data_IF_937012570470
#
_entry.id   IF_937012570470
#
_cell.length_a   1.000
_cell.length_b   1.000
_cell.length_c   1.000
_cell.angle_alpha   90.00
_cell.angle_beta   90.00
_cell.angle_gamma   90.00
#
_symmetry.space_group_name_H-M   'P 1'
#
loop_
_entity.id
_entity.type
_entity.pdbx_description
1 polymer ?
#
# COMPACT_ATOMS: atom_id res chain seq x y z
N UNK A 1 6.69 -20.56 -12.72
CA UNK A 1 6.29 -19.61 -12.63
C UNK A 1 6.54 -18.27 -11.50
N UNK A 2 7.05 -17.68 -11.98
CA UNK A 2 7.54 -16.62 -11.76
C UNK A 2 6.46 -16.45 -10.52
N UNK A 3 4.97 -16.41 -10.91
CA UNK A 3 3.94 -16.82 -9.75
C UNK A 3 4.55 -16.72 -8.38
N UNK A 4 5.38 -17.31 -8.38
CA UNK A 4 5.97 -18.19 -7.21
C UNK A 4 6.41 -17.19 -6.19
N UNK A 5 7.31 -15.86 -6.89
CA UNK A 5 7.84 -14.66 -6.09
C UNK A 5 6.75 -13.55 -6.32
N UNK A 6 6.69 -13.17 -5.12
CA UNK A 6 5.64 -12.36 -4.61
C UNK A 6 6.32 -10.64 -4.95
N UNK A 7 5.54 -10.17 -5.68
CA UNK A 7 6.23 -8.60 -6.11
C UNK A 7 5.16 -7.78 -5.34
N UNK A 8 4.16 -8.10 -4.06
CA UNK A 8 3.59 -7.10 -4.08
C UNK A 8 2.23 -7.00 -4.96
N UNK A 9 1.77 -6.07 -4.60
CA UNK A 9 0.13 -5.42 -4.88
C UNK A 9 0.25 -4.77 -6.16
N UNK A 10 -0.01 -4.85 -7.49
CA UNK A 10 0.53 -3.86 -8.29
C UNK A 10 -0.91 -3.13 -8.49
N UNK A 11 -0.02 -1.43 -9.16
CA UNK A 11 -0.50 -0.57 -8.86
C UNK A 11 -0.46 0.23 -10.11
N UNK A 12 -1.42 0.87 -11.15
CA UNK A 12 -0.30 1.96 -12.05
C UNK A 12 -0.73 3.39 -11.94
N UNK A 13 0.54 4.01 -11.84
CA UNK A 13 0.76 5.41 -11.40
C UNK A 13 1.19 5.91 -13.04
N UNK A 14 0.57 6.77 -13.42
CA UNK A 14 0.81 7.86 -14.62
C UNK A 14 1.57 6.39 -15.90
N UNK A 15 0.23 5.50 -15.50
CA UNK A 15 1.35 4.55 -17.13
C UNK A 15 2.17 3.68 -16.51
N UNK A 16 2.10 3.74 -15.31
CA UNK A 16 3.61 2.38 -15.13
C UNK A 16 3.22 1.38 -13.88
N UNK A 17 3.33 0.46 -14.15
CA UNK A 17 2.99 -0.87 -13.12
C UNK A 17 4.18 -0.89 -11.91
N UNK A 18 3.83 0.19 -10.70
CA UNK A 18 4.56 -0.23 -9.76
C UNK A 18 3.83 -1.42 -8.40
N UNK A 19 4.47 -1.51 -7.99
CA UNK A 19 4.22 -2.87 -7.10
C UNK A 19 4.50 -2.38 -5.33
N UNK A 20 3.47 -2.75 -4.58
CA UNK A 20 3.67 -2.24 -3.27
C UNK A 20 3.90 -3.60 -2.32
N UNK A 21 4.56 -3.46 -1.23
CA UNK A 21 4.84 -5.16 -0.33
C UNK A 21 5.93 -4.61 0.55
N UNK A 22 4.88 -5.16 2.07
CA UNK A 22 5.38 -4.91 2.75
C UNK A 22 6.42 -5.73 3.25
N UNK A 23 7.70 -6.08 3.66
CA UNK A 23 8.38 -6.35 4.00
C UNK A 23 8.55 -6.17 5.34
N UNK A 24 9.56 -7.19 6.61
CA UNK A 24 9.61 -6.83 7.65
C UNK A 24 10.32 -5.38 7.91
N UNK A 25 11.15 -5.03 6.66
CA UNK A 25 12.12 -3.77 6.74
C UNK A 25 11.03 -2.47 6.59
N UNK A 26 10.31 -2.69 5.74
CA UNK A 26 8.90 -1.33 5.73
C UNK A 26 8.46 -1.57 6.79
N UNK A 27 7.63 -2.93 7.39
CA UNK A 27 6.87 -2.75 8.23
C UNK A 27 7.86 -1.62 9.21
N UNK A 28 9.31 -2.21 10.02
CA UNK A 28 9.69 -1.70 10.93
C UNK A 28 9.98 -0.09 10.71
N UNK A 29 10.36 0.19 9.23
CA UNK A 29 10.83 1.41 8.79
C UNK A 29 8.98 2.64 9.26
N UNK A 30 8.31 1.49 8.85
CA UNK A 30 6.63 2.59 9.13
C UNK A 30 6.64 2.83 10.93
N UNK A 31 6.80 1.79 11.44
CA UNK A 31 6.25 1.99 12.63
C UNK A 31 7.28 2.72 13.47
N UNK A 32 8.85 2.75 13.09
CA UNK A 32 9.74 3.47 13.37
C UNK A 32 9.53 5.31 13.39
N UNK A 33 8.70 5.04 12.22
CA UNK A 33 8.57 6.67 11.30
C UNK A 33 7.26 7.18 12.56
N UNK A 34 6.55 6.46 12.82
CA UNK A 34 5.24 7.25 13.38
C UNK A 34 5.31 6.62 14.43
N UNK A 35 6.16 5.63 15.10
CA UNK A 35 6.34 5.47 16.83
C UNK A 35 4.95 5.30 16.81
N UNK A 36 4.15 3.95 16.18
CA UNK A 36 3.32 3.58 16.46
C UNK A 36 2.90 2.25 15.36
N UNK A 37 1.77 1.15 16.20
CA UNK A 37 2.01 0.20 15.51
C UNK A 37 1.21 0.12 13.73
N UNK A 38 1.53 -0.96 13.27
CA UNK A 38 0.65 -0.81 12.17
C UNK A 38 -1.02 -0.78 12.05
N UNK A 39 -1.30 -1.15 12.83
CA UNK A 39 -2.74 -1.27 13.14
C UNK A 39 -3.39 0.27 13.73
N UNK A 40 -2.26 0.81 14.12
CA UNK A 40 -2.71 2.66 14.55
C UNK A 40 -2.49 3.32 12.98
N UNK A 41 -1.48 2.92 12.27
CA UNK A 41 -0.90 3.56 11.69
C UNK A 41 -1.92 3.87 10.43
N UNK A 42 -2.73 2.56 9.96
CA UNK A 42 -3.86 1.85 8.91
C UNK A 42 -5.20 2.71 9.62
N UNK A 43 -5.32 3.03 10.85
CA UNK A 43 -6.56 3.28 11.82
C UNK A 43 -6.54 5.20 10.82
N UNK A 44 -5.05 5.75 11.24
CA UNK A 44 -4.81 7.09 10.47
C UNK A 44 -5.31 7.56 8.97
N UNK A 45 -5.31 6.08 8.61
CA UNK A 45 -5.53 6.23 6.90
C UNK A 45 -7.30 6.34 7.04
N UNK A 46 -7.93 5.99 7.91
CA UNK A 46 -9.43 6.42 7.57
C UNK A 46 -10.12 7.61 8.09
N UNK A 47 -8.91 8.35 8.74
CA UNK A 47 -9.30 9.32 9.25
C UNK A 47 -9.21 10.38 8.26
N UNK A 48 -9.98 11.18 8.41
CA UNK A 48 -9.88 11.99 7.12
C UNK A 48 -8.76 13.33 6.90
N UNK A 49 -8.61 13.66 8.63
CA UNK A 49 -7.85 15.22 8.71
C UNK A 49 -6.22 14.48 8.50
N UNK A 50 -5.71 13.27 8.84
CA UNK A 50 -4.66 13.38 8.63
C UNK A 50 -4.12 11.85 7.48
N UNK A 51 -5.32 11.85 6.62
CA UNK A 51 -5.02 10.38 5.73
C UNK A 51 -4.35 10.83 4.72
N UNK A 52 -4.15 11.71 4.41
CA UNK A 52 -3.58 12.34 2.97
C UNK A 52 -2.10 12.01 3.34
N UNK A 53 -1.81 12.79 4.34
CA UNK A 53 -0.27 12.72 4.74
C UNK A 53 0.35 11.70 4.58
N UNK A 54 -0.34 10.80 5.40
CA UNK A 54 -0.40 9.81 6.03
C UNK A 54 -0.02 8.64 4.54
N UNK A 55 -0.89 8.65 3.83
CA UNK A 55 -0.94 7.99 2.52
C UNK A 55 0.12 8.40 1.74
N UNK A 56 0.37 9.68 1.59
CA UNK A 56 1.23 9.76 0.79
C UNK A 56 2.95 9.41 1.25
N UNK A 57 2.83 9.28 2.60
CA UNK A 57 4.02 8.90 3.53
C UNK A 57 4.40 7.10 2.98
N UNK A 58 3.65 6.94 3.47
CA UNK A 58 3.32 5.21 3.01
C UNK A 58 3.70 4.78 1.76
N UNK A 59 3.06 5.30 0.95
CA UNK A 59 3.38 5.28 -1.00
C UNK A 59 4.78 5.84 -1.48
N UNK A 60 5.67 6.95 -0.65
CA UNK A 60 6.30 7.20 -0.81
C UNK A 60 7.88 5.67 -0.24
N UNK A 61 7.61 5.63 0.66
CA UNK A 61 8.41 4.40 1.48
C UNK A 61 8.13 3.22 0.84
N UNK A 62 7.22 2.64 0.00
CA UNK A 62 6.62 1.58 -0.38
C UNK A 62 7.42 1.72 -2.23
N UNK A 63 6.98 2.54 -2.82
CA UNK A 63 7.72 3.00 -4.07
C UNK A 63 9.50 2.65 -3.74
N UNK A 64 9.90 3.86 -2.89
CA UNK A 64 11.26 3.46 -2.92
C UNK A 64 11.68 2.50 -2.54
N UNK A 65 11.37 1.58 -1.44
CA UNK A 65 11.25 -0.21 -1.07
C UNK A 65 11.59 -0.97 -2.31
N UNK A 66 10.67 -0.55 -2.92
CA UNK A 66 10.40 -1.40 -5.14
C UNK A 66 11.67 -1.06 -5.38
N UNK A 67 12.20 0.31 -5.95
CA UNK A 67 13.15 0.50 -6.49
C UNK A 67 14.53 0.11 -5.83
N UNK A 68 14.43 -0.05 -4.85
CA UNK A 68 15.66 -0.53 -4.10
C UNK A 68 15.60 -2.15 -4.27
N UNK A 69 14.70 -2.98 -3.89
CA UNK A 69 14.48 -4.54 -4.52
C UNK A 69 14.73 -4.83 -5.99
N UNK A 70 14.61 -3.86 -6.64
CA UNK A 70 14.44 -4.71 -8.33
C UNK A 70 15.81 -3.80 -8.32
N UNK A 71 16.49 -2.80 -7.64
CA UNK A 71 17.56 -2.71 -8.11
C UNK A 71 18.95 -4.24 -7.31
N UNK A 72 18.38 -4.57 -6.29
CA UNK A 72 19.39 -5.38 -5.70
C UNK A 72 19.03 -6.99 -6.69
N UNK A 73 18.22 -7.02 -6.84
CA UNK A 73 17.68 -8.22 -8.13
C UNK A 73 17.91 -8.04 -9.24
N UNK A 74 18.54 -6.96 -9.48
CA UNK A 74 18.88 -7.07 -11.32
C UNK A 74 17.84 -6.84 -12.26
N UNK A 75 16.37 -6.16 -11.59
CA UNK A 75 15.26 -5.74 -12.42
C UNK A 75 15.50 -4.43 -12.84
N UNK A 76 14.12 -3.83 -13.11
CA UNK A 76 14.03 -2.74 -14.15
C UNK A 76 14.51 -1.46 -12.86
N UNK A 77 15.51 -0.66 -14.04
CA UNK A 77 16.10 0.39 -13.42
C UNK A 77 15.14 1.88 -12.73
N UNK A 78 14.76 1.87 -11.43
CA UNK A 78 13.76 2.40 -10.77
C UNK A 78 13.91 3.69 -10.22
N UNK A 79 13.96 5.12 -10.72
CA UNK A 79 14.50 5.64 -9.58
C UNK A 79 14.26 6.32 -8.31
N UNK A 80 14.37 6.61 -7.12
CA UNK A 80 13.78 7.19 -6.22
C UNK A 80 13.36 8.28 -6.42
N UNK A 81 12.14 8.50 -5.76
CA UNK A 81 11.49 9.47 -5.55
C UNK A 81 10.47 9.85 -4.25
N UNK A 82 10.51 11.37 -4.20
CA UNK A 82 10.32 12.22 -2.99
C UNK A 82 8.93 12.14 -2.42
N UNK A 83 8.20 12.26 -1.67
CA UNK A 83 7.02 12.66 -0.96
C UNK A 83 6.28 13.68 -1.61
N UNK A 84 7.06 14.64 -1.84
CA UNK A 84 6.34 16.04 -2.84
C UNK A 84 5.99 15.10 -4.66
N UNK A 85 7.17 14.09 -4.98
CA UNK A 85 6.72 13.69 -6.41
C UNK A 85 5.63 12.74 -5.79
N UNK A 86 5.46 12.09 -4.89
CA UNK A 86 4.27 11.07 -4.75
C UNK A 86 2.82 11.96 -4.95
N UNK A 87 2.41 13.02 -4.08
CA UNK A 87 1.71 13.73 -4.11
C UNK A 87 1.49 14.23 -5.16
N UNK A 88 2.13 14.35 -6.39
CA UNK A 88 1.38 14.93 -7.45
C UNK A 88 1.12 13.56 -8.39
N UNK A 89 1.32 12.42 -8.06
CA UNK A 89 0.89 10.80 -8.41
C UNK A 89 -0.46 10.89 -7.92
N UNK A 90 -1.10 11.18 -7.21
CA UNK A 90 -1.94 10.84 -6.02
C UNK A 90 -3.03 11.70 -6.52
N UNK A 91 -4.08 11.67 -6.56
CA UNK A 91 -5.50 12.50 -7.17
C UNK A 91 -6.61 11.68 -6.70
N UNK A 92 -7.40 12.87 -7.02
CA UNK A 92 -8.94 12.14 -6.82
C UNK A 92 -9.24 10.96 -7.40
N UNK A 93 -8.93 11.08 -8.61
CA UNK A 93 -9.48 10.06 -9.80
C UNK A 93 -8.99 8.89 -9.34
N UNK A 94 -7.99 8.31 -8.32
CA UNK A 94 -7.28 7.26 -8.27
C UNK A 94 -7.16 7.18 -6.73
N UNK A 95 -7.02 8.30 -5.76
CA UNK A 95 -6.59 8.08 -4.81
C UNK A 95 -7.38 6.60 -3.53
N UNK A 96 -8.51 6.54 -4.06
CA UNK A 96 -9.57 5.41 -3.73
C UNK A 96 -8.78 4.03 -4.04
N UNK A 97 -8.34 4.01 -5.05
CA UNK A 97 -7.71 2.17 -5.33
C UNK A 97 -6.63 2.91 -5.12
N UNK A 98 -5.30 3.36 -5.06
CA UNK A 98 -4.33 3.26 -3.68
C UNK A 98 -4.16 3.12 -2.64
N UNK A 99 -5.73 3.37 -1.88
CA UNK A 99 -5.69 3.22 -0.52
C UNK A 99 -6.11 1.60 -0.35
N UNK A 100 -6.80 1.38 -1.36
CA UNK A 100 -7.12 -0.14 -1.70
C UNK A 100 -5.97 -1.06 -1.75
N UNK A 101 -5.18 -0.54 -2.76
CA UNK A 101 -3.86 -1.32 -2.98
C UNK A 101 -2.96 -1.80 -1.86
N UNK A 102 -2.96 -0.15 -0.72
CA UNK A 102 -1.81 -0.49 0.12
C UNK A 102 -2.51 -1.46 1.46
N UNK A 103 -3.69 -0.94 1.73
CA UNK A 103 -4.48 -2.35 2.51
C UNK A 103 -4.34 -3.55 2.65
N UNK A 104 -4.74 -4.05 0.77
CA UNK A 104 -4.20 -5.35 0.72
C UNK A 104 -2.85 -5.57 0.34
N UNK A 105 -2.05 -4.83 0.19
CA UNK A 105 -0.44 -5.14 0.11
C UNK A 105 -0.01 -5.52 1.66
N UNK A 106 -0.64 -5.03 2.66
CA UNK A 106 0.04 -5.34 3.89
C UNK A 106 -1.24 -6.62 5.04
N UNK A 107 -2.10 -6.97 3.91
CA UNK A 107 -3.02 -8.07 4.24
C UNK A 107 -3.82 -7.50 5.72
N UNK A 108 -4.43 -6.26 5.52
CA UNK A 108 -5.51 -5.72 6.21
C UNK A 108 -6.32 -6.38 5.92
N UNK A 109 -7.36 -6.57 6.88
CA UNK A 109 -8.53 -7.37 6.12
C UNK A 109 -9.86 -5.69 6.02
N UNK A 110 -10.39 -5.86 5.20
CA UNK A 110 -11.18 -4.90 4.82
C UNK A 110 -12.77 -5.34 5.14
N UNK A 111 -13.73 -4.58 5.45
CA UNK A 111 -15.20 -5.35 5.84
C UNK A 111 -15.39 -5.34 4.91
N UNK A 112 -15.22 -5.01 3.60
CA UNK A 112 -15.62 -5.63 2.39
C UNK A 112 -14.87 -6.57 1.79
N UNK A 113 -13.75 -7.00 1.92
CA UNK A 113 -12.89 -7.94 1.70
C UNK A 113 -13.65 -9.28 2.00
N UNK A 114 -13.98 -9.17 3.36
CA UNK A 114 -14.08 -10.28 3.82
C UNK A 114 -16.01 -11.18 2.60
N UNK A 115 -16.05 -10.50 2.12
CA UNK A 115 -16.62 -10.85 1.40
C UNK A 115 -16.46 -12.21 0.80
N UNK A 116 -16.41 -12.21 1.31
CA UNK A 116 -16.51 -13.15 1.10
C UNK A 116 -16.84 -13.96 1.65
N UNK A 117 -16.93 -13.28 1.96
CA UNK A 117 -16.94 -13.58 2.61
C UNK A 117 -18.28 -13.69 3.24
N UNK A 118 -18.28 -14.11 2.55
CA UNK A 118 -19.12 -14.00 2.98
C UNK A 118 -19.55 -14.27 3.68
N UNK A 119 -20.03 -13.69 4.01
CA UNK A 119 -20.38 -14.34 4.22
C UNK A 119 -20.44 -13.82 4.69
N UNK A 120 -19.96 -13.30 4.17
CA UNK A 120 -19.98 -13.32 4.47
C UNK A 120 -20.30 -13.17 4.63
N UNK A 121 -21.11 -12.89 4.85
CA UNK A 121 -21.47 -12.64 5.20
C UNK A 121 -21.63 -12.25 5.73
N UNK A 122 -21.97 -12.35 5.28
CA UNK A 122 -22.53 -12.36 5.68
C UNK A 122 -23.21 -12.26 5.95
N UNK A 123 -23.35 -12.03 6.19
CA UNK A 123 -23.60 -12.34 6.34
C UNK A 123 -23.79 -11.97 7.24
N UNK A 124 -24.15 -11.52 6.53
CA UNK A 124 -24.30 -11.29 7.03
C UNK A 124 -24.56 -11.22 7.38
N UNK A 125 -25.07 -10.79 7.46
CA UNK A 125 -25.12 -10.53 7.66
C UNK A 125 -25.98 -10.97 7.94
N UNK A 126 -25.72 -10.82 8.58
CA UNK A 126 -26.10 -11.11 8.31
C UNK A 126 -26.53 -11.03 8.39
N UNK A 127 -26.44 -11.10 8.84
CA UNK A 127 -26.69 -11.19 8.45
C UNK A 127 -26.93 -11.53 8.77
#
# INVERSE_FOLDING_TARGET
>A
MSSLQPRGIPIVLEGEERHFLFTLNTIDELQDKYDKSMNEIFKELQEEETAAVTLQEIVTVLLNKESEREKRLGGRDIPKITENEVGELIGMDNIGEIVTAVFRAYGYSMPEADENDPNQGSGQQNK
#
